data_IF_851697162981
#
_entry.id   IF_851697162981
#
_cell.length_a   1.000
_cell.length_b   1.000
_cell.length_c   1.000
_cell.angle_alpha   90.00
_cell.angle_beta   90.00
_cell.angle_gamma   90.00
#
_symmetry.space_group_name_H-M   'P 1'
#
loop_
_entity.id
_entity.type
_entity.pdbx_description
1 polymer ?
#
# COMPACT_ATOMS: atom_id res chain seq x y z
N UNK A 1 16.98 1.53 2.59
CA UNK A 1 16.90 0.76 1.52
C UNK A 1 15.16 0.58 1.60
N UNK A 2 14.58 0.83 0.50
CA UNK A 2 13.25 0.99 0.01
C UNK A 2 12.90 0.27 -0.92
N UNK A 3 11.66 -1.06 -1.12
CA UNK A 3 11.54 -1.84 -2.15
C UNK A 3 9.85 -0.98 -2.90
N UNK A 4 9.86 -0.91 -3.83
CA UNK A 4 8.92 -0.03 -4.80
C UNK A 4 7.95 -1.17 -5.12
N UNK A 5 6.81 -1.57 -5.06
CA UNK A 5 6.02 -2.51 -6.41
C UNK A 5 5.35 -2.08 -7.32
N UNK A 6 5.86 -1.97 -8.84
CA UNK A 6 4.46 -1.64 -9.73
C UNK A 6 3.32 -2.22 -9.79
N UNK A 7 2.39 -1.81 -9.81
CA UNK A 7 1.37 -2.91 -10.22
C UNK A 7 1.32 -4.01 -10.55
N UNK A 8 0.97 -5.06 -10.43
CA UNK A 8 0.90 -6.38 -10.32
C UNK A 8 -0.59 -7.10 -10.47
N UNK A 9 -1.24 -7.40 -11.56
CA UNK A 9 -1.99 -8.31 -11.02
C UNK A 9 -2.67 -9.41 -9.72
N UNK A 10 -3.56 -9.21 -9.16
CA UNK A 10 -3.70 -10.24 -7.63
C UNK A 10 -3.16 -11.49 -7.95
N UNK A 11 -2.32 -12.09 -9.00
CA UNK A 11 -1.68 -13.30 -9.26
C UNK A 11 -0.05 -13.35 -8.68
N UNK A 12 0.65 -12.03 -9.20
CA UNK A 12 1.50 -12.01 -8.54
C UNK A 12 2.16 -11.69 -7.26
N UNK A 13 1.13 -10.88 -6.71
CA UNK A 13 1.02 -10.36 -4.82
C UNK A 13 1.50 -10.98 -4.48
N UNK A 14 0.62 -12.29 -4.37
CA UNK A 14 1.46 -13.57 -3.17
C UNK A 14 2.92 -14.35 -3.27
N UNK A 15 2.95 -14.53 -4.57
CA UNK A 15 4.75 -14.72 -4.85
C UNK A 15 5.29 -13.68 -4.27
N UNK A 16 5.31 -12.34 -4.62
CA UNK A 16 5.77 -10.68 -3.95
C UNK A 16 6.28 -11.11 -2.73
N UNK A 17 4.87 -11.07 -2.12
CA UNK A 17 4.88 -11.02 -0.45
C UNK A 17 5.49 -12.30 0.16
N UNK A 18 4.97 -13.68 -0.13
CA UNK A 18 6.19 -14.86 0.29
C UNK A 18 7.88 -14.66 0.19
N UNK A 19 8.10 -13.63 -0.94
CA UNK A 19 9.32 -13.38 -1.66
C UNK A 19 9.95 -12.48 -0.78
N UNK A 20 9.09 -11.40 -0.37
CA UNK A 20 10.05 -10.24 0.65
C UNK A 20 9.99 -10.68 2.30
N UNK A 21 9.12 -11.72 2.40
CA UNK A 21 8.91 -12.26 4.03
C UNK A 21 10.41 -13.09 3.74
N UNK A 22 10.32 -13.92 2.74
CA UNK A 22 11.29 -15.01 2.86
C UNK A 22 12.66 -14.22 3.74
N UNK A 23 13.14 -13.28 2.79
CA UNK A 23 14.10 -12.30 2.67
C UNK A 23 14.61 -11.66 4.18
N UNK A 24 13.29 -10.80 4.79
CA UNK A 24 13.68 -10.78 6.44
C UNK A 24 13.47 -11.09 6.76
N UNK A 25 13.29 -12.94 6.73
CA UNK A 25 13.48 -14.14 7.79
C UNK A 25 14.84 -14.33 7.52
N UNK A 26 15.36 -14.48 6.45
CA UNK A 26 17.00 -15.17 6.11
C UNK A 26 18.10 -13.88 6.67
N UNK A 27 17.42 -12.33 6.27
CA UNK A 27 18.54 -11.90 6.97
C UNK A 27 18.05 -11.25 8.48
N UNK A 28 17.62 -12.29 9.44
CA UNK A 28 17.47 -12.06 10.88
C UNK A 28 16.95 -10.59 10.93
N UNK A 29 16.59 -9.89 10.21
CA UNK A 29 15.98 -8.48 10.37
C UNK A 29 14.14 -8.65 10.56
N UNK A 30 13.73 -8.04 11.72
CA UNK A 30 12.19 -7.83 12.11
C UNK A 30 11.41 -7.59 11.26
N UNK A 31 10.05 -7.92 11.29
CA UNK A 31 9.05 -7.52 10.35
C UNK A 31 8.92 -6.02 9.98
N UNK A 32 9.01 -5.77 9.25
CA UNK A 32 7.88 -3.89 8.96
C UNK A 32 7.23 -3.82 9.71
N UNK A 33 6.64 -2.62 10.61
CA UNK A 33 5.29 -2.31 11.28
C UNK A 33 4.58 -1.37 10.71
N UNK A 34 5.28 -1.18 9.29
CA UNK A 34 4.46 0.11 8.05
C UNK A 34 4.90 -0.32 6.99
N UNK A 35 3.65 -0.71 6.37
CA UNK A 35 4.36 -0.41 4.47
C UNK A 35 3.22 0.48 3.82
N UNK A 36 3.87 1.59 3.00
CA UNK A 36 3.40 2.01 2.30
C UNK A 36 2.96 1.63 1.07
N UNK A 37 1.90 1.75 0.20
CA UNK A 37 1.65 0.87 -0.89
C UNK A 37 0.83 2.20 -2.03
N UNK A 38 0.56 1.92 -3.22
CA UNK A 38 0.33 3.29 -4.24
C UNK A 38 -1.15 3.39 -4.64
N UNK A 39 -1.83 2.12 -3.98
CA UNK A 39 -2.93 1.95 -4.19
C UNK A 39 -3.92 0.74 -3.24
N UNK A 40 -4.95 0.73 -3.48
CA UNK A 40 -5.73 -0.54 -2.60
C UNK A 40 -5.63 -0.45 -1.35
N UNK A 41 -4.96 0.65 -0.48
CA UNK A 41 -5.08 0.02 1.12
C UNK A 41 -6.33 -0.04 2.21
N UNK A 42 -7.21 0.28 1.57
CA UNK A 42 -8.82 0.71 2.16
C UNK A 42 -9.65 -0.40 1.49
N UNK A 43 -9.09 -0.93 0.42
CA UNK A 43 -10.35 -2.06 -0.06
C UNK A 43 -9.99 -3.35 0.56
N UNK A 44 -11.34 -4.00 1.29
CA UNK A 44 -11.11 -5.39 2.13
C UNK A 44 -10.75 -6.41 1.48
N UNK A 45 -11.09 -6.53 -0.05
CA UNK A 45 -10.68 -7.55 -0.53
C UNK A 45 -9.41 -7.83 -1.55
N UNK A 46 -7.93 -6.78 -1.14
CA UNK A 46 -7.25 -6.75 -2.24
C UNK A 46 -6.14 -6.06 -0.47
N UNK A 47 -6.44 -6.55 0.28
CA UNK A 47 -5.24 -6.31 1.63
C UNK A 47 -3.91 -6.61 1.07
N UNK A 48 -3.32 -6.27 1.07
CA UNK A 48 -1.46 -6.53 1.33
C UNK A 48 -1.10 -6.94 2.57
N UNK A 49 -1.98 -7.00 3.52
CA UNK A 49 -2.12 -7.30 5.18
C UNK A 49 -2.38 -9.27 4.31
N UNK A 50 -3.18 -9.42 4.42
CA UNK A 50 -3.55 -10.77 3.48
C UNK A 50 -2.56 -11.86 2.69
N UNK A 51 -1.91 -10.69 2.02
CA UNK A 51 -0.73 -11.28 1.46
C UNK A 51 0.42 -11.95 2.01
N UNK A 52 0.40 -10.79 3.21
CA UNK A 52 1.96 -10.94 4.05
C UNK A 52 1.65 -11.68 5.62
N UNK A 53 0.88 -12.86 6.24
CA UNK A 53 0.56 -13.87 6.95
C UNK A 53 1.93 -14.16 8.18
N UNK A 54 2.81 -13.52 7.83
CA UNK A 54 3.70 -13.65 8.71
C UNK A 54 4.21 -12.08 9.54
N UNK A 55 3.76 -11.33 8.80
CA UNK A 55 3.96 -9.94 9.56
C UNK A 55 2.17 -9.39 10.30
N UNK A 56 1.95 -10.10 11.38
CA UNK A 56 0.54 -9.81 12.35
C UNK A 56 0.39 -8.80 12.55
N UNK A 57 1.15 -7.48 12.72
CA UNK A 57 1.09 -6.75 13.24
C UNK A 57 1.67 -5.25 11.88
N UNK A 58 1.36 -5.74 10.64
CA UNK A 58 1.74 -5.09 9.56
C UNK A 58 0.67 -3.94 9.62
N UNK A 59 0.77 -2.47 9.40
CA UNK A 59 0.24 -1.67 9.63
C UNK A 59 0.22 -0.76 7.30
N UNK A 60 -0.92 -1.23 6.88
CA UNK A 60 -1.00 -0.93 5.27
C UNK A 60 -1.04 0.45 5.18
N UNK A 61 -1.12 1.63 4.60
CA UNK A 61 -1.16 2.97 4.30
C UNK A 61 -0.96 3.01 2.79
N UNK A 62 -1.29 4.42 2.45
CA UNK A 62 -1.38 4.77 1.01
C UNK A 62 0.08 5.57 1.23
N UNK A 63 0.71 5.43 -0.22
CA UNK A 63 1.98 6.40 -0.09
C UNK A 63 1.64 7.41 -0.32
N UNK A 64 2.53 8.83 0.13
CA UNK A 64 2.67 10.16 0.36
C UNK A 64 2.21 10.58 -1.25
N UNK A 65 2.57 10.28 -1.90
CA UNK A 65 2.59 11.07 -3.52
C UNK A 65 1.20 10.53 -3.89
N UNK A 66 0.63 9.37 -3.67
CA UNK A 66 -0.95 9.37 -4.38
C UNK A 66 -1.81 9.66 -2.88
N UNK A 67 -1.30 9.67 -1.96
CA UNK A 67 -2.09 10.71 -0.59
C UNK A 67 -2.38 11.79 -1.01
N UNK A 68 -1.17 12.90 -1.53
CA UNK A 68 -1.00 14.09 -1.95
C UNK A 68 -1.72 14.57 -3.07
N UNK A 69 -1.64 13.32 -4.41
CA UNK A 69 -2.09 13.85 -5.57
C UNK A 69 -4.06 13.73 -5.48
N UNK A 70 -4.35 12.50 -4.77
CA UNK A 70 -6.01 12.77 -4.27
C UNK A 70 -6.72 13.32 -3.62
N UNK A 71 -5.89 13.70 -2.84
CA UNK A 71 -6.07 14.87 -1.77
C UNK A 71 -6.28 16.31 -3.06
N UNK A 72 -4.98 16.95 -3.51
CA UNK A 72 -5.40 17.64 -4.51
C UNK A 72 -6.44 17.41 -5.08
N UNK A 73 -6.69 16.37 -6.08
CA UNK A 73 -7.81 16.15 -7.06
C UNK A 73 -8.97 16.50 -6.15
N UNK A 74 -9.39 16.29 -4.79
CA UNK A 74 -10.58 16.51 -3.87
C UNK A 74 -11.09 17.93 -3.75
N UNK A 75 -10.07 18.14 -3.43
CA UNK A 75 -9.58 20.07 -3.45
C UNK A 75 -10.03 21.24 -4.76
N UNK A 76 -9.34 20.71 -5.35
CA UNK A 76 -9.86 21.23 -7.03
C UNK A 76 -10.72 20.83 -7.78
N UNK A 77 -11.82 19.94 -7.15
CA UNK A 77 -13.21 19.50 -8.43
C UNK A 77 -13.83 20.58 -8.56
N UNK A 78 -14.35 21.02 -9.74
CA UNK A 78 -15.68 21.93 -10.09
C UNK A 78 -16.52 21.08 -9.04
N UNK A 79 -16.97 20.37 -8.51
CA UNK A 79 -17.82 20.28 -7.30
C UNK A 79 -17.80 20.56 -6.17
N UNK A 80 -16.45 21.36 -5.87
CA UNK A 80 -16.30 21.81 -4.30
C UNK A 80 -17.35 23.34 -3.70
N UNK A 81 -17.33 23.06 -2.63
CA UNK A 81 -18.61 23.74 -2.26
C UNK A 81 -18.38 25.84 -2.21
N UNK A 82 -17.03 25.63 -2.11
CA UNK A 82 -16.30 26.87 -2.68
C UNK A 82 -16.52 27.94 -3.92
N UNK A 83 -16.75 27.19 -4.99
CA UNK A 83 -17.52 27.29 -6.28
C UNK A 83 -18.78 27.67 -6.52
N UNK A 84 -19.62 28.67 -6.94
CA UNK A 84 -20.88 27.85 -7.21
C UNK A 84 -20.91 27.32 -8.77
N UNK A 85 -21.66 26.88 -8.62
CA UNK A 85 -22.55 25.29 -9.60
C UNK A 85 -23.13 26.89 -10.72
#
# INVERSE_FOLDING_TARGET
MSVLTCSEGSEGLGPMAAGLMGRYRVAEVPPPVLMYVDHDCWQPRRRVPDSCPEWGNLVVRLDIWHLMRRFACGVTSESHELYPT
#
